data_IF_760664278385
#
_entry.id   IF_760664278385
#
_cell.length_a   1.000
_cell.length_b   1.000
_cell.length_c   1.000
_cell.angle_alpha   90.00
_cell.angle_beta   90.00
_cell.angle_gamma   90.00
#
_symmetry.space_group_name_H-M   'P 1'
#
loop_
_entity.id
_entity.type
_entity.pdbx_description
1 polymer ?
#
# COMPACT_ATOMS: atom_id res chain seq x y z
N UNK A 1 -5.86 -21.47 20.96
CA UNK A 1 -4.71 -21.29 19.89
C UNK A 1 -5.14 -21.83 18.62
N UNK A 2 -5.77 -22.89 18.53
CA UNK A 2 -6.47 -23.63 17.11
C UNK A 2 -8.44 -22.92 16.78
N UNK A 3 -8.35 -22.67 18.23
CA UNK A 3 -9.84 -21.81 18.24
C UNK A 3 -10.30 -20.14 17.48
N UNK A 4 -8.81 -19.65 17.10
CA UNK A 4 -8.77 -18.19 16.61
C UNK A 4 -8.00 -18.23 15.48
N UNK A 5 -6.94 -19.25 15.23
CA UNK A 5 -5.74 -19.54 13.91
C UNK A 5 -5.81 -21.06 13.56
N UNK A 6 -5.64 -21.15 12.10
CA UNK A 6 -5.78 -21.92 11.63
C UNK A 6 -4.20 -23.01 11.83
N UNK A 7 -3.15 -21.80 12.22
CA UNK A 7 -1.91 -22.22 12.35
C UNK A 7 -0.73 -21.35 12.40
N UNK A 8 0.56 -21.23 13.06
CA UNK A 8 1.44 -19.79 13.41
C UNK A 8 1.43 -18.63 12.20
N UNK A 9 1.02 -19.19 10.84
CA UNK A 9 1.00 -18.41 9.89
C UNK A 9 0.01 -17.41 9.89
N UNK A 10 -1.11 -17.88 10.20
CA UNK A 10 -2.32 -17.19 10.14
C UNK A 10 -2.34 -16.01 11.45
N UNK A 11 -1.32 -16.71 12.63
CA UNK A 11 -1.40 -15.55 13.47
C UNK A 11 -0.80 -14.63 13.18
N UNK A 12 1.13 -14.81 12.17
CA UNK A 12 1.47 -14.17 11.70
C UNK A 12 1.25 -12.74 10.87
N UNK A 13 0.26 -13.47 10.03
CA UNK A 13 -0.70 -12.35 8.90
C UNK A 13 -1.68 -11.50 10.33
N UNK A 14 -2.50 -12.35 10.63
CA UNK A 14 -3.16 -11.10 11.55
C UNK A 14 -2.39 -10.21 12.71
N UNK A 15 -1.54 -10.61 13.14
CA UNK A 15 -1.00 -9.25 13.95
C UNK A 15 0.03 -8.20 12.80
N UNK A 16 0.27 -8.97 11.73
CA UNK A 16 0.44 -7.81 10.72
C UNK A 16 -0.74 -6.94 10.76
N UNK A 17 -1.71 -7.47 9.97
CA UNK A 17 -3.50 -6.56 9.41
C UNK A 17 -3.79 -5.96 10.43
N UNK A 18 -3.34 -6.57 12.00
CA UNK A 18 -3.71 -5.42 13.14
C UNK A 18 -3.11 -4.17 12.58
N UNK A 19 -1.75 -4.30 13.35
CA UNK A 19 -1.22 -3.12 13.67
C UNK A 19 -0.99 -2.56 12.29
N UNK A 20 -0.85 -2.72 10.90
CA UNK A 20 -1.16 -1.77 9.83
C UNK A 20 -1.89 -1.24 9.45
N UNK A 21 -3.24 -2.02 9.88
CA UNK A 21 -4.60 -1.38 9.90
C UNK A 21 -4.56 0.01 11.09
N UNK A 22 -4.33 -0.50 12.00
CA UNK A 22 -3.82 0.97 13.09
C UNK A 22 -3.28 1.86 12.67
N UNK A 23 -2.58 1.30 12.14
CA UNK A 23 -1.15 2.79 11.46
C UNK A 23 -1.70 2.99 10.18
N UNK A 24 -3.00 2.46 8.91
CA UNK A 24 -3.62 2.98 8.39
C UNK A 24 -4.72 3.58 7.90
N UNK A 25 -5.50 3.58 9.22
CA UNK A 25 -6.58 4.05 9.75
C UNK A 25 -7.49 3.07 9.49
N UNK A 26 -7.53 1.65 8.78
CA UNK A 26 -9.15 1.07 8.37
C UNK A 26 -9.50 0.01 9.14
N UNK A 27 -10.46 -0.57 8.78
CA UNK A 27 -11.34 -1.57 9.58
C UNK A 27 -10.13 -3.06 9.84
N UNK A 28 -9.85 -3.70 10.36
CA UNK A 28 -9.45 -4.93 10.45
C UNK A 28 -9.96 -5.92 10.21
N UNK A 29 -11.29 -6.01 10.49
CA UNK A 29 -12.69 -6.75 10.66
C UNK A 29 -12.79 -7.39 8.72
N UNK A 30 -12.75 -5.95 7.65
CA UNK A 30 -13.13 -6.17 6.43
C UNK A 30 -11.88 -7.41 5.89
N UNK A 31 -12.56 -8.64 5.69
CA UNK A 31 -12.00 -9.82 5.27
C UNK A 31 -12.27 -10.09 3.51
N UNK A 32 -13.05 -8.74 2.81
CA UNK A 32 -13.09 -8.86 1.57
C UNK A 32 -11.86 -8.53 0.51
N UNK A 33 -11.74 -9.11 -0.75
CA UNK A 33 -10.76 -9.32 -1.65
C UNK A 33 -10.14 -7.72 -1.79
N UNK A 34 -9.04 -7.89 -1.85
CA UNK A 34 -8.41 -6.29 -2.36
C UNK A 34 -9.06 -5.35 -3.93
N UNK A 35 -9.38 -6.29 -4.37
CA UNK A 35 -10.35 -5.62 -5.67
C UNK A 35 -11.69 -5.32 -5.52
N UNK A 36 -12.25 -6.16 -4.47
CA UNK A 36 -13.56 -5.76 -3.81
C UNK A 36 -13.90 -5.10 -2.98
N UNK A 37 -13.18 -4.12 -1.77
CA UNK A 37 -12.89 -3.63 -0.77
C UNK A 37 -13.28 -2.15 -1.31
N UNK A 38 -14.69 -1.79 -1.06
CA UNK A 38 -15.10 -0.07 -0.80
C UNK A 38 -13.81 0.92 -1.35
N UNK A 39 -13.70 1.33 -1.92
CA UNK A 39 -12.50 2.31 -2.40
C UNK A 39 -12.46 3.38 -1.40
N UNK A 40 -13.93 3.57 -1.09
CA UNK A 40 -14.31 4.82 -0.43
C UNK A 40 -15.12 4.46 0.55
N UNK A 41 -14.38 4.21 1.58
CA UNK A 41 -15.71 4.34 3.06
C UNK A 41 -16.24 5.74 3.73
N UNK A 42 -17.28 5.98 3.98
CA UNK A 42 -17.78 6.85 4.54
C UNK A 42 -17.37 7.44 5.79
N UNK A 43 -16.28 7.00 6.31
CA UNK A 43 -15.69 7.18 7.48
C UNK A 43 -13.91 7.84 7.60
N UNK A 44 -13.05 7.44 6.44
CA UNK A 44 -12.82 8.96 6.33
C UNK A 44 -11.47 8.79 7.24
N UNK A 45 -10.77 7.64 7.62
CA UNK A 45 -9.17 7.80 8.60
C UNK A 45 -8.30 8.57 7.74
N UNK A 46 -8.19 9.68 7.36
CA UNK A 46 -7.42 10.21 6.50
C UNK A 46 -6.59 10.66 7.64
N UNK A 47 -5.28 9.58 7.72
CA UNK A 47 -3.71 9.98 7.71
C UNK A 47 -3.61 10.52 5.98
N UNK A 48 -3.91 11.50 5.89
CA UNK A 48 -3.48 12.01 4.69
C UNK A 48 -2.23 13.06 4.14
N UNK A 49 -1.20 12.63 5.49
CA UNK A 49 0.00 13.29 4.85
C UNK A 49 0.92 12.50 3.94
N UNK A 50 0.60 11.71 3.34
CA UNK A 50 0.75 10.79 2.51
C UNK A 50 2.16 9.55 2.73
N UNK A 51 2.17 9.56 4.32
CA UNK A 51 3.09 9.17 5.05
C UNK A 51 2.72 7.42 5.23
N UNK A 52 1.73 6.75 5.11
CA UNK A 52 1.15 5.64 5.57
C UNK A 52 2.45 4.27 5.33
N UNK A 53 3.45 4.60 3.70
CA UNK A 53 4.10 3.79 3.53
C UNK A 53 5.20 3.88 4.52
N UNK A 54 5.44 5.04 5.09
CA UNK A 54 7.09 5.59 5.87
C UNK A 54 6.62 4.98 7.24
N UNK A 55 5.09 5.25 7.75
CA UNK A 55 4.64 4.95 9.13
C UNK A 55 4.82 3.08 9.21
N UNK A 56 4.40 2.51 8.01
CA UNK A 56 4.12 0.89 7.96
C UNK A 56 6.08 0.38 7.43
N UNK A 57 6.75 1.52 7.04
CA UNK A 57 8.30 0.68 6.91
C UNK A 57 8.78 1.33 8.40
N UNK A 58 8.89 2.18 9.08
CA UNK A 58 9.29 2.49 10.86
C UNK A 58 8.81 1.43 11.57
N UNK A 59 7.32 0.94 11.02
CA UNK A 59 7.11 -0.20 11.81
C UNK A 59 7.36 -1.85 11.86
N UNK A 60 7.71 -1.79 10.63
CA UNK A 60 8.46 -3.03 9.99
C UNK A 60 9.66 -3.38 10.70
N UNK A 61 10.87 -2.31 10.48
CA UNK A 61 11.81 -1.94 11.14
C UNK A 61 11.65 -2.17 12.97
N UNK A 62 11.17 -1.33 13.43
CA UNK A 62 10.43 -1.46 14.81
C UNK A 62 10.70 -3.24 15.57
N UNK A 63 9.79 -3.43 14.64
CA UNK A 63 9.75 -4.98 15.10
C UNK A 63 10.54 -6.23 14.08
N UNK A 64 11.28 -5.79 13.61
CA UNK A 64 12.68 -6.30 12.46
C UNK A 64 13.12 -7.58 12.74
N UNK A 65 12.91 -7.84 14.17
CA UNK A 65 13.22 -9.13 14.95
C UNK A 65 12.62 -10.60 14.29
N UNK A 66 11.03 -9.59 14.29
CA UNK A 66 9.87 -10.88 14.34
C UNK A 66 9.63 -11.01 12.51
N UNK A 67 9.81 -9.67 11.92
CA UNK A 67 9.21 -10.05 10.51
C UNK A 67 10.87 -10.03 9.33
N UNK A 68 12.16 -10.32 10.14
CA UNK A 68 12.83 -10.88 9.41
C UNK A 68 12.60 -12.34 9.19
N UNK A 69 12.51 -13.10 10.33
CA UNK A 69 12.11 -14.38 10.44
C UNK A 69 10.45 -14.46 10.34
N UNK A 70 9.89 -13.86 9.72
CA UNK A 70 8.48 -14.03 9.21
C UNK A 70 8.76 -14.12 7.76
N UNK A 71 9.56 -13.41 6.98
CA UNK A 71 9.83 -12.90 5.49
C UNK A 71 10.42 -13.69 5.02
N UNK A 72 11.65 -14.32 5.85
CA UNK A 72 12.96 -15.71 5.51
C UNK A 72 12.88 -16.99 5.47
N UNK A 73 11.09 -17.29 6.40
CA UNK A 73 10.96 -18.32 6.64
C UNK A 73 10.72 -19.45 5.53
N UNK A 74 11.22 -20.66 4.47
CA UNK A 74 10.72 -21.47 3.63
C UNK A 74 8.86 -21.89 3.54
N UNK A 75 8.34 -21.41 5.08
CA UNK A 75 6.95 -21.85 4.74
C UNK A 75 5.86 -20.97 3.72
N UNK A 76 4.73 -21.26 3.42
CA UNK A 76 4.55 -20.54 2.13
C UNK A 76 3.73 -18.78 3.25
N UNK A 77 4.24 -17.90 1.73
CA UNK A 77 4.59 -16.73 2.30
C UNK A 77 2.83 -15.74 1.98
N UNK A 78 2.34 -16.35 3.05
CA UNK A 78 0.74 -15.40 3.14
C UNK A 78 0.79 -13.89 3.22
N UNK A 79 2.01 -13.31 4.38
CA UNK A 79 2.75 -12.29 4.70
C UNK A 79 2.87 -11.26 3.46
N UNK A 80 3.27 -11.93 2.81
CA UNK A 80 3.76 -11.38 1.75
C UNK A 80 2.63 -10.97 0.92
N UNK A 81 1.24 -11.63 0.79
CA UNK A 81 0.12 -11.28 0.43
C UNK A 81 -0.29 -9.86 0.86
N UNK A 82 -0.36 -10.17 2.38
CA UNK A 82 -1.31 -9.31 3.52
C UNK A 82 -0.10 -8.00 3.05
N UNK A 83 1.13 -7.80 2.90
CA UNK A 83 2.06 -6.71 2.51
C UNK A 83 1.53 -5.98 1.24
N UNK A 84 1.50 -7.07 -0.23
CA UNK A 84 0.85 -6.54 -1.08
C UNK A 84 -0.62 -5.80 -0.91
N UNK A 85 -1.21 -6.06 -0.40
CA UNK A 85 -2.88 -6.10 0.02
C UNK A 85 -2.67 -4.48 0.31
N UNK A 86 -2.00 -4.19 1.45
CA UNK A 86 -1.63 -2.86 2.04
C UNK A 86 -0.95 -1.63 0.88
N UNK A 87 0.37 -2.36 0.22
CA UNK A 87 0.67 -1.18 -0.34
C UNK A 87 -0.03 -1.04 -1.60
N UNK A 88 -1.14 -1.86 -2.29
CA UNK A 88 -2.16 -1.65 -3.13
C UNK A 88 -3.21 -0.88 -2.71
N UNK A 89 -3.61 -0.59 -1.21
CA UNK A 89 -3.94 0.60 -1.24
C UNK A 89 -3.81 1.77 -0.79
N UNK A 90 -1.89 1.75 -0.29
CA UNK A 90 -1.97 2.87 -0.49
C UNK A 90 -1.84 3.75 -1.60
N UNK A 91 -1.15 2.65 -2.61
CA UNK A 91 -0.79 3.64 -3.90
C UNK A 91 -1.72 3.86 -5.15
N UNK A 92 -3.26 2.67 -4.60
CA UNK A 92 -4.37 3.51 -5.12
C UNK A 92 -4.42 4.86 -4.95
N UNK A 93 -5.03 5.27 -3.35
CA UNK A 93 -5.03 6.49 -2.67
C UNK A 93 -3.91 7.63 -3.44
N UNK A 94 -2.68 6.90 -2.99
CA UNK A 94 -1.61 8.34 -3.35
C UNK A 94 -1.98 8.62 -4.96
N UNK A 95 -2.27 7.70 -5.67
CA UNK A 95 -2.37 7.85 -7.34
C UNK A 95 -3.86 8.78 -7.26
N UNK A 96 -4.75 8.26 -6.50
CA UNK A 96 -6.24 9.24 -6.40
C UNK A 96 -5.78 10.57 -6.18
N UNK A 97 -4.62 10.81 -5.08
CA UNK A 97 -4.44 12.12 -4.54
C UNK A 97 -3.82 12.88 -5.30
N UNK A 98 -2.81 12.12 -6.17
CA UNK A 98 -1.87 12.75 -7.14
C UNK A 98 -2.67 13.43 -8.77
N UNK A 99 -3.57 12.42 -9.32
CA UNK A 99 -4.50 12.68 -9.98
C UNK A 99 -5.02 13.66 -9.55
N UNK A 100 -5.65 14.16 -9.06
CA UNK A 100 -6.81 15.39 -8.62
C UNK A 100 -7.75 14.92 -9.12
N UNK A 101 -8.44 16.68 -10.48
CA UNK A 101 -9.05 16.61 -11.14
C UNK A 101 -8.65 15.82 -12.33
N UNK A 102 -7.63 15.81 -12.82
CA UNK A 102 -7.27 14.68 -13.89
C UNK A 102 -8.27 13.70 -13.92
N UNK A 103 -8.30 12.86 -15.12
CA UNK A 103 -8.73 11.02 -15.30
C UNK A 103 -7.80 10.26 -16.23
N UNK A 104 -7.69 9.09 -15.92
CA UNK A 104 -6.87 8.05 -16.59
C UNK A 104 -7.97 7.33 -16.72
N UNK A 105 -7.39 6.03 -17.63
CA UNK A 105 -8.37 5.13 -17.64
C UNK A 105 -8.38 4.14 -17.13
N UNK A 106 -9.23 3.50 -16.68
CA UNK A 106 -9.49 2.25 -15.41
C UNK A 106 -8.20 1.18 -15.77
N UNK A 107 -7.78 0.48 -17.19
CA UNK A 107 -6.83 -0.06 -17.28
C UNK A 107 -5.41 0.52 -17.01
N UNK A 108 -5.12 1.71 -17.22
CA UNK A 108 -4.08 2.62 -16.68
C UNK A 108 -3.72 2.63 -15.47
N UNK A 109 -4.92 3.14 -14.67
CA UNK A 109 -4.83 2.83 -12.99
C UNK A 109 -4.34 2.15 -12.64
N UNK A 110 -5.17 0.42 -12.95
CA UNK A 110 -5.61 -0.97 -12.47
C UNK A 110 -3.75 -1.40 -12.73
N UNK A 111 -2.92 -1.17 -14.21
CA UNK A 111 -1.52 -1.76 -14.49
C UNK A 111 -0.65 -0.68 -13.53
N UNK A 112 -1.00 0.87 -13.31
CA UNK A 112 0.17 1.25 -12.38
C UNK A 112 0.31 1.03 -11.18
N UNK A 113 -1.26 0.86 -10.23
CA UNK A 113 -1.21 0.69 -9.00
C UNK A 113 -0.53 -0.83 -8.53
N UNK A 114 -0.63 -1.94 -9.59
CA UNK A 114 -0.16 -3.25 -9.95
C UNK A 114 1.70 -2.78 -9.87
N UNK A 115 1.55 -2.32 -10.78
CA UNK A 115 3.27 -2.47 -10.79
C UNK A 115 4.32 -1.89 -9.19
N UNK A 116 3.50 -0.63 -9.42
CA UNK A 116 4.59 -0.08 -7.81
C UNK A 116 3.81 -0.68 -6.84
N UNK A 117 2.44 -1.19 -6.59
CA UNK A 117 2.77 -2.36 -5.41
C UNK A 117 3.67 -4.00 -5.65
N UNK A 118 3.70 -4.35 -6.22
CA UNK A 118 4.92 -5.68 -6.87
C UNK A 118 6.12 -5.08 -6.08
N UNK A 119 6.46 -3.56 -7.29
CA UNK A 119 7.77 -3.03 -6.82
C UNK A 119 7.79 -3.12 -5.05
N UNK A 120 6.78 -2.17 -4.75
CA UNK A 120 7.49 -2.16 -3.29
C UNK A 120 6.97 -3.19 -2.29
N UNK A 121 6.32 -4.23 -2.59
CA UNK A 121 6.40 -5.49 -2.18
C UNK A 121 7.29 -6.44 -2.04
N UNK A 122 7.81 -6.57 -3.09
CA UNK A 122 9.75 -7.15 -3.42
C UNK A 122 10.61 -6.72 -2.53
N UNK A 123 10.29 -4.95 -2.71
CA UNK A 123 11.65 -4.03 -2.16
C UNK A 123 11.64 -4.88 -0.44
N UNK A 124 10.16 -4.70 0.22
CA UNK A 124 9.84 -4.89 1.62
C UNK A 124 10.19 -6.05 2.12
N UNK A 125 10.07 -7.35 1.19
CA UNK A 125 10.34 -9.24 1.24
C UNK A 125 12.02 -8.84 0.91
N UNK A 126 12.37 -8.56 -0.03
CA UNK A 126 14.09 -8.74 0.10
C UNK A 126 14.82 -7.65 1.28
N UNK A 127 14.19 -6.26 1.47
CA UNK A 127 15.17 -5.57 2.80
C UNK A 127 14.61 -6.56 4.06
N UNK A 128 13.88 -7.66 4.14
CA UNK A 128 13.66 -8.48 5.46
C UNK A 128 13.95 -9.54 5.41
N UNK A 129 14.55 -10.20 3.90
CA UNK A 129 15.77 -11.47 3.58
C UNK A 129 16.71 -10.72 3.78
N UNK A 130 17.53 -9.39 3.71
CA UNK A 130 18.51 -9.13 3.33
C UNK A 130 18.88 -8.50 5.24
N UNK A 131 18.36 -9.41 6.06
CA UNK A 131 17.77 -8.62 7.22
C UNK A 131 17.86 -7.63 7.76
N UNK A 132 17.36 -6.55 7.05
CA UNK A 132 16.91 -5.46 7.63
C UNK A 132 18.49 -4.26 7.62
N UNK A 133 19.23 -4.51 6.79
CA UNK A 133 20.25 -4.18 7.45
C UNK A 133 20.70 -2.15 7.73
N UNK A 134 19.84 -1.70 6.46
CA UNK A 134 19.98 -0.50 6.39
C UNK A 134 18.74 -0.19 7.14
N UNK A 135 18.55 1.52 7.98
CA UNK A 135 17.59 1.66 8.79
C UNK A 135 16.33 1.65 8.01
N UNK A 136 15.13 2.20 8.24
CA UNK A 136 14.00 2.47 7.95
C UNK A 136 14.29 3.90 7.12
N UNK A 137 14.45 4.80 7.87
CA UNK A 137 15.12 6.52 7.05
C UNK A 137 15.48 6.13 5.96
N UNK A 138 17.19 5.62 5.81
CA UNK A 138 17.67 5.03 4.76
C UNK A 138 16.79 4.37 3.54
N UNK A 139 15.90 3.34 3.97
CA UNK A 139 15.36 3.00 3.33
C UNK A 139 14.17 3.66 2.48
N UNK A 140 13.08 4.42 3.25
CA UNK A 140 12.26 5.74 2.94
C UNK A 140 13.21 6.63 2.04
N UNK A 141 14.09 7.00 2.09
CA UNK A 141 15.08 8.00 1.72
C UNK A 141 15.12 7.67 0.09
N UNK A 142 15.89 6.47 0.16
CA UNK A 142 16.47 6.02 -1.04
C UNK A 142 14.69 5.33 -2.26
N UNK A 143 13.78 5.08 -1.82
CA UNK A 143 13.10 4.42 -2.53
C UNK A 143 11.84 5.55 -2.71
N UNK A 144 11.09 6.09 -2.11
CA UNK A 144 10.52 7.08 -1.38
C UNK A 144 10.32 8.47 -2.46
N UNK A 145 11.66 9.05 -2.80
CA UNK A 145 11.66 9.84 -4.07
C UNK A 145 11.79 9.64 -5.19
N UNK A 146 12.03 8.36 -5.49
CA UNK A 146 12.19 7.13 -6.89
C UNK A 146 10.36 6.99 -7.58
N UNK A 147 9.44 6.42 -6.53
CA UNK A 147 8.25 5.74 -6.41
C UNK A 147 7.51 7.33 -6.58
N UNK A 148 7.84 8.42 -6.09
CA UNK A 148 6.93 9.78 -5.88
C UNK A 148 7.06 10.09 -7.98
N UNK A 149 8.15 9.96 -7.91
CA UNK A 149 8.78 10.28 -9.44
C UNK A 149 8.09 10.10 -10.59
N UNK A 150 7.82 8.67 -10.39
CA UNK A 150 7.52 7.96 -11.34
C UNK A 150 6.11 7.88 -11.25
N UNK A 151 5.16 7.94 -10.42
CA UNK A 151 3.85 7.83 -10.36
C UNK A 151 3.60 9.26 -10.92
N UNK A 152 4.31 10.61 -10.90
CA UNK A 152 4.44 11.93 -11.32
C UNK A 152 4.42 11.41 -13.02
N UNK A 153 5.36 10.92 -13.21
CA UNK A 153 5.26 11.00 -14.90
C UNK A 153 4.31 9.80 -15.58
N UNK A 154 4.29 8.96 -14.78
CA UNK A 154 2.82 7.79 -15.41
C UNK A 154 1.81 8.98 -15.50
N UNK A 155 1.29 9.66 -14.77
CA UNK A 155 -0.06 10.30 -14.24
C UNK A 155 0.04 11.13 -15.21
N UNK A 156 1.44 12.13 -15.66
CA UNK A 156 1.29 13.63 -16.43
C UNK A 156 1.24 12.91 -18.28
N UNK A 157 2.00 11.34 -18.49
CA UNK A 157 1.71 11.22 -19.88
C UNK A 157 0.26 10.27 -19.61
N UNK A 158 -0.63 9.73 -19.02
CA UNK A 158 -1.31 8.90 -18.68
C UNK A 158 -2.93 9.25 -18.39
N UNK A 159 -2.69 10.94 -18.11
CA UNK A 159 -4.13 11.61 -17.57
C UNK A 159 -4.07 12.96 -18.50
N UNK A 160 -5.58 13.13 -18.26
CA UNK A 160 -6.11 14.47 -19.07
C UNK A 160 -7.16 15.07 -18.14
N UNK A 161 -7.22 16.32 -18.70
CA UNK A 161 -8.19 17.52 -17.33
C UNK A 161 -9.36 16.64 -17.81
N UNK A 162 -10.98 17.09 -16.93
CA UNK A 162 -11.78 16.39 -17.26
C UNK A 162 -12.33 17.80 -17.95
N UNK A 163 -13.31 17.55 -19.26
CA UNK A 163 -13.95 18.41 -20.50
C UNK A 163 -14.49 19.40 -19.38
N UNK A 164 -14.67 20.90 -19.35
CA UNK A 164 -15.00 22.23 -18.39
C UNK A 164 -16.26 21.63 -19.10
N UNK A 165 -17.18 21.74 -18.36
CA UNK A 165 -18.98 21.19 -18.91
C UNK A 165 -19.36 23.00 -19.11
N UNK A 166 -19.27 23.03 -20.41
CA UNK A 166 -19.51 24.39 -21.04
C UNK A 166 -21.43 24.78 -21.07
N UNK A 167 -21.74 23.79 -20.16
CA UNK A 167 -23.29 24.35 -20.07
C UNK A 167 -23.58 25.08 -19.16
N UNK A 168 -23.24 26.15 -18.85
CA UNK A 168 -23.57 27.74 -17.65
C UNK A 168 -23.25 28.95 -18.76
N UNK A 169 -23.32 28.05 -20.33
CA UNK A 169 -23.09 29.62 -21.18
C UNK A 169 -24.62 30.26 -21.54
N UNK A 170 -25.26 29.76 -21.82
CA UNK A 170 -26.80 29.97 -21.80
C UNK A 170 -27.51 30.32 -20.91
N UNK A 171 -27.94 30.97 -19.85
CA UNK A 171 -29.23 31.67 -19.32
C UNK A 171 -29.38 33.41 -19.44
#
# INVERSE_FOLDING_TARGET
FYYHFLDKQDLVCWIFDRDVGLIAGYDVEDTSPPEERSMLDEHGLLRNDGKILDDVIEYLYSERAFYVEALTSDVQNDLREHIYTVSYRVFTRDLATLLGARQMTLEALQTFTRFFTHAITGTLVQWAQEGMKQDHIEMARKYGPIIHEQLLFVIDQHSALEPEDDSEAEA
#
